data_IF_471523570366
#
_entry.id   IF_471523570366
#
_cell.length_a   1.000
_cell.length_b   1.000
_cell.length_c   1.000
_cell.angle_alpha   90.00
_cell.angle_beta   90.00
_cell.angle_gamma   90.00
#
_symmetry.space_group_name_H-M   'P 1'
#
loop_
_entity.id
_entity.type
_entity.pdbx_description
1 polymer ?
#
# COMPACT_ATOMS: atom_id res chain seq x y z
N UNK A 1 -5.48 15.93 31.68
CA UNK A 1 -4.60 15.55 30.91
C UNK A 1 -4.77 16.57 29.63
N UNK A 2 -3.75 17.22 29.47
CA UNK A 2 -3.11 18.09 28.16
C UNK A 2 -2.94 17.43 26.76
N UNK A 3 -3.17 17.75 25.84
CA UNK A 3 -2.48 17.20 24.53
C UNK A 3 -0.93 16.72 24.75
N UNK A 4 0.18 17.56 25.01
CA UNK A 4 0.98 16.49 25.49
C UNK A 4 1.38 15.43 26.50
N UNK A 5 0.21 15.01 26.74
CA UNK A 5 -0.11 13.73 27.76
C UNK A 5 0.02 12.31 26.71
N UNK A 6 -0.93 12.69 25.10
CA UNK A 6 -1.38 12.00 24.37
C UNK A 6 -0.09 11.59 23.46
N UNK A 7 0.23 12.47 22.79
CA UNK A 7 1.52 12.72 21.92
C UNK A 7 2.68 12.31 22.59
N UNK A 8 3.06 11.06 22.92
CA UNK A 8 4.53 10.83 23.61
C UNK A 8 5.14 10.47 22.71
N UNK A 9 4.77 9.06 23.02
CA UNK A 9 5.72 7.95 22.19
C UNK A 9 5.75 8.00 20.67
N UNK A 10 6.71 8.08 20.09
CA UNK A 10 6.26 7.62 18.48
C UNK A 10 6.04 6.51 18.09
N UNK A 11 4.92 5.95 17.46
CA UNK A 11 5.21 4.60 16.65
C UNK A 11 6.85 4.34 15.87
N UNK A 12 7.43 3.25 16.04
CA UNK A 12 8.63 2.90 15.47
C UNK A 12 8.60 1.72 14.39
N UNK A 13 8.72 2.10 13.12
CA UNK A 13 8.97 1.47 12.27
C UNK A 13 9.86 -0.18 12.36
N UNK A 14 9.58 -1.33 11.92
CA UNK A 14 10.57 -2.17 12.20
C UNK A 14 11.56 -2.37 10.81
N UNK A 15 12.72 -2.48 10.98
CA UNK A 15 13.77 -2.60 10.61
C UNK A 15 13.80 -3.91 10.12
N UNK A 16 13.33 -4.43 8.56
CA UNK A 16 13.62 -6.04 8.30
C UNK A 16 14.83 -6.51 7.97
N UNK A 17 15.82 -5.51 7.98
CA UNK A 17 17.10 -5.55 7.44
C UNK A 17 17.40 -6.11 9.30
N UNK A 18 17.36 -5.87 9.91
CA UNK A 18 18.02 -5.64 11.68
C UNK A 18 17.98 -7.58 12.12
N UNK A 19 17.51 -8.22 11.02
CA UNK A 19 17.11 -9.96 12.50
C UNK A 19 16.69 -10.55 10.76
N UNK A 20 17.47 -11.83 10.86
CA UNK A 20 17.06 -12.98 10.11
C UNK A 20 15.58 -13.97 10.72
N UNK A 21 14.72 -13.62 9.74
CA UNK A 21 13.51 -14.44 10.08
C UNK A 21 13.78 -16.10 9.46
N UNK A 22 14.48 -16.34 8.49
CA UNK A 22 14.55 -17.43 7.46
C UNK A 22 14.78 -18.90 8.33
N UNK A 23 15.53 -18.65 9.59
CA UNK A 23 15.31 -20.21 10.18
C UNK A 23 14.14 -20.35 10.93
N UNK A 24 13.17 -19.37 11.45
CA UNK A 24 12.02 -19.46 11.95
C UNK A 24 10.92 -19.59 11.03
N UNK A 25 10.87 -19.17 9.70
CA UNK A 25 10.21 -19.61 8.58
C UNK A 25 10.48 -20.72 8.16
N UNK A 26 12.00 -21.51 8.04
CA UNK A 26 11.99 -22.78 7.62
C UNK A 26 10.84 -23.72 8.36
N UNK A 27 11.19 -23.58 10.04
CA UNK A 27 10.55 -24.77 10.80
C UNK A 27 9.08 -24.23 10.68
N UNK A 28 8.43 -23.02 10.56
CA UNK A 28 6.89 -22.75 10.46
C UNK A 28 6.59 -23.71 9.07
N UNK A 29 6.98 -24.18 7.85
CA UNK A 29 7.24 -24.94 7.14
C UNK A 29 6.47 -26.33 7.81
N UNK A 30 7.14 -27.11 8.50
CA UNK A 30 6.88 -28.56 9.70
C UNK A 30 5.79 -27.98 10.46
N UNK A 31 5.51 -27.11 10.77
CA UNK A 31 4.24 -26.62 11.63
C UNK A 31 2.70 -26.66 10.69
N UNK A 32 1.68 -26.32 11.77
CA UNK A 32 0.17 -26.43 11.14
C UNK A 32 -0.10 -25.12 11.44
N UNK A 33 -1.23 -24.53 10.69
CA UNK A 33 -2.42 -23.58 10.28
C UNK A 33 -1.49 -22.96 10.31
N UNK A 34 -1.71 -21.30 10.90
CA UNK A 34 -1.13 -19.97 9.88
C UNK A 34 0.57 -20.22 10.04
N UNK A 35 1.32 -20.95 10.72
CA UNK A 35 2.28 -21.08 10.40
C UNK A 35 2.99 -21.60 9.16
N UNK A 36 2.35 -22.45 8.42
CA UNK A 36 2.58 -23.33 7.44
C UNK A 36 2.13 -22.46 6.45
N UNK A 37 0.72 -21.55 6.36
CA UNK A 37 0.06 -20.45 5.81
C UNK A 37 1.59 -19.51 5.46
N UNK A 38 2.08 -18.84 6.65
CA UNK A 38 3.43 -17.78 6.22
C UNK A 38 4.52 -18.26 6.02
N UNK A 39 5.17 -19.66 5.91
CA UNK A 39 5.93 -20.27 4.89
C UNK A 39 5.72 -20.41 3.71
N UNK A 40 4.64 -20.84 3.13
CA UNK A 40 3.71 -21.40 1.88
C UNK A 40 3.66 -19.63 1.30
N UNK A 41 3.90 -18.82 1.61
CA UNK A 41 3.18 -17.24 1.07
C UNK A 41 5.24 -16.70 1.35
N UNK A 42 5.58 -17.10 1.76
CA UNK A 42 7.09 -16.63 2.02
C UNK A 42 7.78 -17.40 0.15
N UNK A 43 7.68 -18.97 0.37
CA UNK A 43 7.77 -19.21 -0.85
C UNK A 43 7.05 -18.90 -1.94
N UNK A 44 5.96 -18.72 -2.05
CA UNK A 44 5.12 -17.96 -3.17
C UNK A 44 5.70 -16.93 -3.46
N UNK A 45 6.20 -15.95 -2.63
CA UNK A 45 6.94 -14.42 -2.69
C UNK A 45 8.50 -14.32 -3.42
N UNK A 46 8.94 -15.77 -3.38
CA UNK A 46 10.09 -15.51 -3.56
C UNK A 46 10.03 -16.47 -4.80
N UNK A 47 9.30 -17.05 -5.20
CA UNK A 47 8.72 -17.75 -6.72
C UNK A 47 8.55 -16.29 -7.46
N UNK A 48 7.85 -15.30 -6.97
CA UNK A 48 7.68 -14.62 -7.70
C UNK A 48 8.72 -13.73 -8.02
N UNK A 49 9.87 -13.23 -7.16
CA UNK A 49 10.84 -12.68 -7.07
C UNK A 49 11.89 -13.23 -7.96
N UNK A 50 12.10 -14.32 -8.24
CA UNK A 50 12.76 -15.33 -8.75
C UNK A 50 12.42 -15.47 -10.46
N UNK A 51 10.86 -14.96 -10.74
CA UNK A 51 9.98 -15.16 -11.74
C UNK A 51 10.95 -13.60 -12.83
N UNK A 52 11.62 -13.80 -14.03
CA UNK A 52 12.36 -12.65 -14.46
C UNK A 52 10.69 -12.12 -15.32
N UNK A 53 10.09 -12.85 -15.90
CA UNK A 53 8.78 -12.22 -16.50
C UNK A 53 7.64 -11.90 -15.32
N UNK A 54 7.58 -11.78 -14.29
CA UNK A 54 7.06 -11.63 -13.38
C UNK A 54 6.97 -10.19 -12.68
N UNK A 55 5.66 -8.90 -13.12
CA UNK A 55 5.13 -8.26 -12.56
C UNK A 55 4.82 -7.94 -11.52
N UNK A 56 5.21 -7.69 -10.00
CA UNK A 56 4.59 -7.67 -8.90
C UNK A 56 4.66 -6.25 -8.12
N UNK A 57 2.98 -6.98 -7.91
CA UNK A 57 2.04 -6.09 -7.75
C UNK A 57 1.75 -6.12 -6.23
N UNK A 58 2.44 -4.88 -5.30
CA UNK A 58 1.92 -5.01 -3.80
C UNK A 58 0.44 -3.95 -3.73
N UNK A 59 -0.53 -4.71 -3.00
CA UNK A 59 -1.32 -3.89 -2.42
C UNK A 59 -1.94 -3.52 -0.67
N UNK A 60 -1.89 -2.42 -0.58
CA UNK A 60 -1.68 -2.13 0.54
C UNK A 60 -3.12 -1.66 0.94
N UNK A 61 -3.62 -2.45 2.26
CA UNK A 61 -5.04 -1.60 3.03
C UNK A 61 -4.65 -1.98 4.62
N UNK A 62 -5.66 -1.18 4.82
CA UNK A 62 -5.65 -1.02 6.44
C UNK A 62 -4.72 -0.26 6.99
N UNK A 63 -4.43 -0.10 8.39
CA UNK A 63 -3.47 1.00 9.16
C UNK A 63 -2.77 0.32 9.42
N UNK A 64 -1.59 -0.39 9.08
CA UNK A 64 -0.52 -1.39 9.57
C UNK A 64 0.42 -0.40 9.23
N UNK A 65 0.83 0.78 8.10
CA UNK A 65 0.97 1.55 7.75
C UNK A 65 1.64 1.98 9.05
N UNK A 66 0.68 2.91 9.42
CA UNK A 66 0.39 3.80 10.70
C UNK A 66 1.07 2.88 12.04
N UNK A 67 0.93 1.20 11.84
CA UNK A 67 1.35 0.63 13.00
C UNK A 67 2.69 0.35 12.96
N UNK A 68 3.92 1.00 12.19
CA UNK A 68 5.08 0.24 12.73
C UNK A 68 5.58 -0.60 11.05
N UNK A 69 4.71 -0.91 9.91
CA UNK A 69 4.90 -1.56 9.00
C UNK A 69 5.56 -0.24 7.60
N UNK A 70 4.91 0.68 7.79
CA UNK A 70 5.77 1.56 6.84
C UNK A 70 6.46 1.58 6.10
N UNK A 71 7.93 0.84 6.89
CA UNK A 71 9.21 0.80 6.53
C UNK A 71 9.59 -0.07 5.72
N UNK A 72 8.35 -1.28 6.14
CA UNK A 72 8.45 -2.64 4.82
C UNK A 72 8.18 -2.21 3.85
N UNK A 73 6.87 -1.29 2.88
CA UNK A 73 6.74 -1.36 1.85
C UNK A 73 7.51 -0.54 1.78
N UNK A 74 8.33 0.29 2.13
CA UNK A 74 9.54 1.27 1.57
C UNK A 74 10.72 0.57 1.46
N UNK A 75 11.07 -0.13 2.20
CA UNK A 75 11.68 -1.28 1.59
C UNK A 75 11.42 -2.11 0.77
N UNK A 76 10.48 -2.51 -0.20
CA UNK A 76 10.14 -3.45 -0.66
C UNK A 76 10.38 -2.84 -2.00
N UNK A 77 10.31 -1.57 -2.74
CA UNK A 77 10.18 -0.77 -3.35
C UNK A 77 11.87 -0.42 -3.45
N UNK A 78 13.09 -0.04 -2.65
CA UNK A 78 14.23 -0.18 -2.33
C UNK A 78 14.83 -1.21 -2.71
N UNK A 79 14.27 -2.29 -2.07
CA UNK A 79 15.03 -3.78 -2.41
C UNK A 79 14.48 -4.40 -3.90
N UNK A 80 13.76 -3.60 -4.67
CA UNK A 80 12.97 -3.87 -5.92
C UNK A 80 12.75 -5.17 -5.81
N UNK A 81 11.58 -5.52 -4.70
CA UNK A 81 10.90 -6.46 -4.66
C UNK A 81 9.85 -6.06 -5.79
N UNK A 82 9.40 -4.98 -5.68
CA UNK A 82 7.95 -4.99 -6.14
C UNK A 82 8.16 -4.18 -7.24
N UNK A 83 6.75 -4.05 -8.48
CA UNK A 83 6.97 -3.43 -9.45
C UNK A 83 5.90 -2.04 -9.53
N UNK A 84 4.71 -2.20 -8.86
CA UNK A 84 3.98 -1.65 -8.99
C UNK A 84 3.24 -1.74 -7.42
N UNK A 85 2.67 -0.13 -7.04
CA UNK A 85 1.98 -0.25 -5.75
C UNK A 85 0.34 -0.11 -5.93
N UNK A 86 -0.73 -0.45 -5.45
CA UNK A 86 -1.93 -0.23 -5.22
C UNK A 86 -2.26 -0.48 -3.58
N UNK A 87 -3.12 0.81 -3.50
CA UNK A 87 -3.19 1.23 -1.75
C UNK A 87 -4.38 2.11 -1.64
N UNK A 88 -4.56 2.32 -0.49
CA UNK A 88 -5.78 3.53 0.10
C UNK A 88 -4.87 4.56 -0.02
N UNK A 89 -5.58 5.67 0.05
CA UNK A 89 -5.25 7.03 0.53
C UNK A 89 -4.40 7.09 1.17
N UNK A 90 -5.37 6.75 2.77
CA UNK A 90 -5.00 6.81 3.75
C UNK A 90 -3.29 6.49 4.09
N UNK A 91 -3.25 4.87 3.52
CA UNK A 91 -1.69 4.92 3.14
C UNK A 91 -0.42 5.56 2.68
N UNK A 92 -1.17 5.92 1.87
CA UNK A 92 0.14 6.96 0.95
C UNK A 92 0.09 8.45 1.54
N UNK A 93 -1.33 8.47 1.82
CA UNK A 93 -1.12 10.37 2.22
C UNK A 93 -1.10 10.41 3.77
N UNK A 94 -1.98 9.92 4.35
CA UNK A 94 -2.48 10.18 6.27
C UNK A 94 -1.41 9.47 6.38
N UNK A 95 -0.48 8.48 5.99
CA UNK A 95 0.47 7.55 6.64
C UNK A 95 2.06 8.17 6.51
N UNK A 96 1.98 8.16 5.19
CA UNK A 96 3.26 7.65 4.58
C UNK A 96 3.94 9.27 4.37
N UNK A 97 3.23 9.77 3.39
CA UNK A 97 3.37 11.45 2.90
C UNK A 97 3.42 12.05 3.94
N UNK A 98 2.35 12.02 5.31
CA UNK A 98 2.63 13.06 6.19
C UNK A 98 3.60 12.92 7.11
N UNK A 99 4.54 11.52 7.08
CA UNK A 99 5.79 10.99 8.03
C UNK A 99 6.66 11.73 7.10
N UNK A 100 6.86 11.59 5.59
CA UNK A 100 7.76 12.20 4.65
C UNK A 100 7.56 13.92 5.04
N UNK A 101 7.30 14.66 5.41
CA UNK A 101 7.03 15.96 5.53
C UNK A 101 7.15 16.27 7.48
N UNK A 102 6.99 15.03 8.15
CA UNK A 102 8.46 15.16 8.80
C UNK A 102 7.58 15.01 10.48
N UNK A 103 5.86 14.78 10.28
CA UNK A 103 4.77 14.30 11.23
C UNK A 103 5.04 13.13 11.71
N UNK A 104 4.24 12.81 12.75
CA UNK A 104 4.58 11.34 13.38
C UNK A 104 3.41 10.97 13.81
N UNK A 105 3.16 9.58 14.17
CA UNK A 105 2.15 8.43 14.77
C UNK A 105 2.67 8.41 16.18
N UNK A 106 1.64 8.34 17.08
CA UNK A 106 2.26 8.21 18.29
C UNK A 106 1.82 6.60 18.51
N UNK A 107 1.90 6.51 19.91
CA UNK A 107 1.38 4.69 20.55
C UNK A 107 0.42 5.75 21.46
N UNK A 108 -0.38 4.96 21.28
CA UNK A 108 -1.74 5.19 22.04
C UNK A 108 -2.39 3.98 22.96
N UNK A 109 -3.74 4.21 23.07
CA UNK A 109 -4.67 2.75 24.04
C UNK A 109 -5.99 2.83 22.97
N UNK A 110 -6.63 1.67 23.10
CA UNK A 110 -7.97 1.75 22.73
C UNK A 110 -9.34 2.01 23.94
N UNK A 111 -8.08 2.31 25.01
CA UNK A 111 -8.92 2.41 26.46
C UNK A 111 -8.97 3.97 26.70
N UNK A 112 -9.28 4.43 25.69
CA UNK A 112 -9.45 6.41 25.99
C UNK A 112 -10.56 6.55 25.76
N UNK A 113 -10.78 8.24 26.23
CA UNK A 113 -12.47 8.93 26.21
C UNK A 113 -11.97 9.57 25.11
N UNK A 114 -12.53 8.93 23.78
CA UNK A 114 -12.86 9.43 22.61
C UNK A 114 -13.15 11.21 22.18
N UNK A 115 -13.88 11.97 23.49
CA UNK A 115 -14.35 12.92 23.33
C UNK A 115 -13.40 13.64 24.03
N UNK A 116 -12.13 13.50 24.71
CA UNK A 116 -11.22 14.29 25.02
C UNK A 116 -10.24 13.97 24.30
N UNK A 117 -10.63 13.58 23.30
CA UNK A 117 -8.94 12.92 21.92
C UNK A 117 -9.61 14.05 21.37
N UNK A 118 -11.04 14.31 21.26
CA UNK A 118 -11.55 15.10 19.75
C UNK A 118 -11.14 16.58 20.19
N UNK A 119 -11.91 17.18 21.68
CA UNK A 119 -11.24 18.34 22.03
C UNK A 119 -9.64 18.62 22.30
N UNK A 120 -8.90 17.75 22.03
CA UNK A 120 -7.67 18.28 22.08
C UNK A 120 -6.95 18.22 20.54
N UNK A 121 -7.92 17.31 19.91
CA UNK A 121 -7.58 17.67 17.96
C UNK A 121 -6.37 16.53 17.81
N UNK A 122 -6.71 15.36 18.72
CA UNK A 122 -6.04 14.26 18.43
C UNK A 122 -6.81 13.39 17.39
N UNK A 123 -6.65 12.64 17.23
CA UNK A 123 -7.57 11.38 15.95
C UNK A 123 -6.53 10.19 16.35
N UNK A 124 -7.80 8.84 16.47
CA UNK A 124 -7.19 7.90 16.92
C UNK A 124 -7.61 6.77 16.04
N UNK A 125 -6.37 5.57 15.15
CA UNK A 125 -6.57 4.65 14.48
C UNK A 125 -6.08 3.54 15.67
N UNK A 126 -7.08 2.56 16.07
CA UNK A 126 -6.87 2.13 17.37
C UNK A 126 -6.29 2.22 18.44
N UNK A 127 -5.15 2.16 18.65
CA UNK A 127 -4.01 2.23 19.43
C UNK A 127 -3.20 3.22 19.04
N UNK A 128 -3.09 3.41 18.09
CA UNK A 128 -2.64 4.84 17.76
C UNK A 128 -3.03 6.56 17.56
N UNK A 129 -2.33 7.01 17.54
CA UNK A 129 -2.64 8.73 17.53
C UNK A 129 -2.13 9.47 16.50
N UNK A 130 -2.66 10.48 16.31
CA UNK A 130 -2.07 11.14 15.14
C UNK A 130 -2.57 12.89 15.39
N UNK A 131 -1.86 13.68 15.09
CA UNK A 131 -2.23 14.84 15.52
C UNK A 131 -2.78 15.43 14.16
N UNK A 132 -4.10 16.03 14.41
CA UNK A 132 -5.22 16.83 13.23
C UNK A 132 -4.35 17.69 12.88
N UNK A 133 -3.96 18.73 13.73
CA UNK A 133 -2.67 19.85 13.01
C UNK A 133 -2.06 19.40 12.14
N UNK A 134 -1.44 18.32 12.87
CA UNK A 134 -0.84 17.89 11.62
C UNK A 134 -1.13 17.55 10.35
N UNK A 135 -2.08 16.87 10.24
CA UNK A 135 -2.81 16.18 9.10
C UNK A 135 -3.64 17.49 8.08
N UNK A 136 -3.86 18.76 8.92
CA UNK A 136 -4.61 19.95 8.12
C UNK A 136 -3.06 20.67 7.37
N UNK A 137 -1.95 20.19 8.10
CA UNK A 137 -0.69 20.81 7.38
C UNK A 137 -0.82 19.81 5.94
N UNK A 138 -0.46 18.25 6.23
CA UNK A 138 -0.49 17.61 5.17
C UNK A 138 -1.41 18.31 3.94
N UNK A 139 -3.21 18.39 4.04
CA UNK A 139 -4.35 18.29 3.41
C UNK A 139 -3.50 19.69 2.55
N UNK A 140 -3.22 21.11 3.65
CA UNK A 140 -3.23 22.17 2.92
C UNK A 140 -1.36 22.02 1.70
N UNK A 141 -0.57 20.85 2.19
CA UNK A 141 0.30 20.79 0.87
C UNK A 141 -0.23 20.03 0.25
N UNK A 142 -1.03 19.13 -0.02
CA UNK A 142 -1.77 18.63 -1.42
C UNK A 142 -2.55 19.57 -1.52
N UNK A 143 -3.24 20.33 -1.52
CA UNK A 143 -3.46 21.93 -2.01
C UNK A 143 -2.59 22.38 -2.88
N UNK A 144 -1.23 22.75 -2.20
CA UNK A 144 -0.29 23.34 -3.01
C UNK A 144 0.30 23.07 -4.23
N UNK A 145 0.04 21.21 -3.51
CA UNK A 145 0.61 20.68 -5.16
C UNK A 145 -0.25 20.74 -5.92
N UNK A 146 -1.20 20.51 -5.56
CA UNK A 146 -2.85 20.94 -6.71
C UNK A 146 -2.43 22.42 -7.56
N UNK A 147 -2.77 23.61 -6.78
CA UNK A 147 -2.38 24.82 -7.30
C UNK A 147 -1.07 24.78 -8.13
N UNK A 148 -0.64 24.23 -8.32
CA UNK A 148 1.14 24.42 -9.06
C UNK A 148 0.65 23.39 -10.79
N UNK A 149 -0.46 22.79 -10.66
CA UNK A 149 -0.84 22.01 -11.59
C UNK A 149 -1.52 22.54 -12.62
N UNK A 150 -1.61 21.82 -13.75
CA UNK A 150 -2.54 22.79 -14.92
C UNK A 150 -3.94 22.18 -14.63
N UNK A 151 -4.90 23.05 -14.98
CA UNK A 151 -6.54 22.34 -14.47
C UNK A 151 -6.76 21.26 -15.74
N UNK A 152 -6.45 20.07 -15.36
CA UNK A 152 -6.93 18.65 -16.17
C UNK A 152 -7.87 17.76 -15.17
N UNK A 153 -7.91 16.98 -15.63
CA UNK A 153 -8.31 15.75 -14.89
C UNK A 153 -6.74 14.52 -14.78
N UNK A 154 -6.60 14.25 -13.93
CA UNK A 154 -5.17 13.52 -13.55
C UNK A 154 -5.96 12.01 -12.94
N UNK A 155 -4.58 10.96 -13.31
CA UNK A 155 -4.82 9.65 -12.59
C UNK A 155 -4.30 9.66 -11.07
N UNK A 156 -4.79 9.18 -10.03
CA UNK A 156 -3.88 8.98 -8.91
C UNK A 156 -2.34 9.01 -9.10
N UNK A 157 -1.90 7.79 -9.65
CA UNK A 157 -0.62 7.81 -10.24
C UNK A 157 -0.16 9.40 -10.43
N UNK A 158 -0.33 9.70 -11.61
CA UNK A 158 0.11 10.97 -11.69
C UNK A 158 0.03 12.02 -10.45
N UNK A 159 -0.66 12.25 -10.15
CA UNK A 159 -0.92 13.53 -8.97
C UNK A 159 0.26 12.57 -7.86
N UNK A 160 0.04 11.29 -7.46
CA UNK A 160 1.62 10.71 -6.41
C UNK A 160 2.75 11.27 -7.15
N UNK A 161 3.11 11.04 -8.85
CA UNK A 161 4.74 11.46 -9.18
C UNK A 161 4.55 12.65 -8.57
N UNK A 162 3.80 13.61 -8.50
CA UNK A 162 4.01 15.04 -8.12
C UNK A 162 4.37 15.17 -7.12
N UNK A 163 3.38 14.33 -6.31
CA UNK A 163 3.46 14.16 -4.39
C UNK A 163 4.91 14.22 -4.14
N UNK A 164 5.53 12.64 -4.92
CA UNK A 164 7.03 12.19 -4.82
C UNK A 164 8.21 13.41 -5.36
N UNK A 165 8.18 13.87 -6.41
CA UNK A 165 8.54 15.42 -6.70
C UNK A 165 8.76 16.29 -6.01
N UNK A 166 7.66 16.68 -5.53
CA UNK A 166 7.32 17.60 -4.22
C UNK A 166 8.32 16.90 -3.05
N UNK A 167 8.37 15.81 -2.90
CA UNK A 167 9.65 15.05 -1.33
C UNK A 167 10.78 15.14 -1.86
N UNK A 168 11.49 15.14 -2.88
CA UNK A 168 12.66 15.30 -3.58
C UNK A 168 13.49 16.56 -2.68
N UNK A 169 12.76 17.52 -2.81
CA UNK A 169 12.84 18.76 -2.55
C UNK A 169 12.67 19.06 -0.93
N UNK A 170 11.29 18.84 -0.27
CA UNK A 170 11.35 19.17 0.71
C UNK A 170 10.75 18.17 2.06
N UNK A 171 10.82 16.78 1.45
CA UNK A 171 10.73 15.59 2.31
C UNK A 171 11.90 16.09 4.08
N UNK A 172 11.55 15.54 4.94
CA UNK A 172 11.92 16.21 6.25
C UNK A 172 12.13 14.83 6.89
N UNK A 173 11.63 13.76 7.06
CA UNK A 173 12.47 12.31 6.49
C UNK A 173 12.42 11.63 4.69
N UNK A 174 13.27 11.21 5.17
CA UNK A 174 13.98 10.27 3.96
C UNK A 174 13.42 9.10 3.76
N UNK A 175 13.43 8.16 2.47
CA UNK A 175 13.52 7.04 2.22
C UNK A 175 12.01 6.92 2.55
N UNK A 176 10.59 7.58 2.45
CA UNK A 176 9.03 7.24 2.29
C UNK A 176 9.02 6.36 0.99
N UNK A 177 7.96 5.51 1.11
CA UNK A 177 7.38 4.89 0.25
C UNK A 177 6.86 5.73 -1.57
N UNK A 178 6.38 7.16 -0.74
CA UNK A 178 6.34 7.73 -2.10
C UNK A 178 7.66 8.06 -2.57
N UNK A 179 8.18 8.97 -1.89
CA UNK A 179 9.87 9.62 -2.56
C UNK A 179 10.52 8.03 -3.06
N UNK A 180 10.63 6.70 -2.50
CA UNK A 180 11.14 6.09 -3.39
C UNK A 180 10.82 5.42 -4.53
N UNK A 181 9.10 5.37 -4.40
CA UNK A 181 8.37 4.90 -5.61
C UNK A 181 8.85 6.09 -6.74
N UNK A 182 8.73 7.18 -6.66
CA UNK A 182 9.17 8.47 -7.81
C UNK A 182 10.65 8.31 -7.85
N UNK A 183 11.25 8.12 -7.25
CA UNK A 183 13.08 7.59 -7.47
C UNK A 183 13.29 6.68 -7.84
N UNK A 184 12.93 5.52 -7.97
CA UNK A 184 12.59 4.11 -8.88
C UNK A 184 11.42 4.32 -9.85
N UNK A 185 10.92 4.81 -10.26
CA UNK A 185 9.93 4.81 -11.36
C UNK A 185 9.19 3.45 -10.83
N UNK A 186 8.64 3.11 -9.90
CA UNK A 186 7.21 2.45 -9.25
C UNK A 186 6.21 3.05 -9.26
N UNK A 187 5.01 3.09 -10.35
CA UNK A 187 3.58 3.84 -10.27
C UNK A 187 3.37 2.98 -8.52
N UNK A 188 2.43 4.20 -7.91
CA UNK A 188 1.68 4.00 -7.58
C UNK A 188 0.05 4.26 -7.66
N UNK A 189 -1.02 3.61 -7.33
CA UNK A 189 -2.23 3.66 -7.46
C UNK A 189 -3.14 4.00 -6.33
N UNK A 190 -4.06 4.75 -6.18
CA UNK A 190 -5.04 4.74 -5.42
C UNK A 190 -5.97 5.06 -5.99
N UNK A 191 -7.20 3.98 -6.20
CA UNK A 191 -8.38 4.08 -6.58
C UNK A 191 -9.36 5.04 -5.99
N UNK A 192 -9.60 5.14 -4.68
CA UNK A 192 -10.18 6.07 -4.00
C UNK A 192 -9.50 7.24 -3.25
N UNK A 193 -8.85 8.23 -3.94
CA UNK A 193 -7.75 9.28 -3.93
C UNK A 193 -8.08 9.82 -2.74
N UNK A 194 -9.61 10.68 -2.90
CA UNK A 194 -10.10 11.25 -2.34
C UNK A 194 -10.78 11.08 -0.50
N UNK A 195 -10.47 9.91 -0.79
CA UNK A 195 -10.66 9.10 1.06
C UNK A 195 -9.50 9.17 1.91
N UNK A 196 -8.95 10.20 1.64
CA UNK A 196 -7.73 10.47 2.54
C UNK A 196 -7.76 12.48 2.63
N UNK A 197 -6.66 12.21 3.29
CA UNK A 197 -6.49 13.66 3.34
C UNK A 197 -6.12 14.42 2.14
N UNK A 198 -5.61 13.77 0.85
CA UNK A 198 -5.93 14.23 -0.27
C UNK A 198 -7.14 14.83 -0.70
N UNK A 199 -7.92 13.53 -0.27
CA UNK A 199 -9.27 14.75 -0.66
C UNK A 199 -9.76 15.83 -0.18
N UNK A 200 -9.32 16.36 1.10
CA UNK A 200 -9.76 17.62 1.59
C UNK A 200 -8.83 18.62 1.28
N UNK A 201 -7.28 18.21 0.73
CA UNK A 201 -6.20 19.50 -0.14
C UNK A 201 -7.18 19.19 -1.19
N UNK A 202 -7.88 18.87 -2.10
CA UNK A 202 -7.90 19.11 -3.81
C UNK A 202 -9.73 19.61 -3.15
N UNK A 203 -10.18 19.18 -2.03
CA UNK A 203 -11.23 20.46 -1.77
C UNK A 203 -11.62 21.50 -2.02
N UNK A 204 -9.96 22.38 -0.70
CA UNK A 204 -10.35 23.33 -0.79
C UNK A 204 -9.27 23.88 -1.68
N UNK A 205 -8.47 23.38 -3.02
CA UNK A 205 -8.39 23.97 -3.92
C UNK A 205 -9.40 24.08 -4.77
N UNK A 206 -10.22 22.98 -5.14
CA UNK A 206 -11.27 23.36 -5.97
C UNK A 206 -12.55 24.32 -5.63
N UNK A 207 -12.70 24.65 -4.34
CA UNK A 207 -13.59 26.04 -3.86
C UNK A 207 -12.72 26.86 -4.04
N UNK A 208 -11.45 27.00 -3.87
CA UNK A 208 -10.58 28.22 -4.26
C UNK A 208 -10.86 28.65 -5.69
N UNK A 209 -10.23 27.60 -6.60
CA UNK A 209 -9.88 27.73 -7.72
C UNK A 209 -11.21 27.69 -8.60
N UNK A 210 -12.82 26.95 -8.17
CA UNK A 210 -13.45 27.34 -9.00
C UNK A 210 -13.67 26.63 -10.62
N UNK A 211 -13.40 26.97 -11.33
CA UNK A 211 -12.97 26.66 -13.00
C UNK A 211 -12.42 26.54 -13.17
N UNK A 212 -10.98 26.85 -12.98
CA UNK A 212 -9.86 26.80 -12.96
C UNK A 212 -8.93 25.03 -11.69
N UNK A 213 -9.38 24.73 -12.23
CA UNK A 213 -9.06 23.68 -11.15
C UNK A 213 -8.78 21.96 -11.76
N UNK A 214 -7.83 21.07 -10.53
CA UNK A 214 -7.98 19.85 -11.27
C UNK A 214 -8.94 18.64 -10.54
N UNK A 215 -9.42 17.78 -11.43
CA UNK A 215 -9.58 16.55 -10.66
C UNK A 215 -9.17 15.34 -10.69
N UNK A 216 -9.13 13.99 -9.88
CA UNK A 216 -8.86 12.98 -10.07
C UNK A 216 -9.90 12.09 -10.83
N UNK A 217 -8.96 11.36 -11.92
CA UNK A 217 -10.20 10.43 -12.92
C UNK A 217 -9.79 9.15 -12.41
N UNK A 218 -10.42 8.34 -11.61
CA UNK A 218 -10.31 7.08 -11.05
C UNK A 218 -10.37 5.69 -12.56
N UNK A 219 -11.23 6.46 -13.37
CA UNK A 219 -10.88 5.24 -15.06
C UNK A 219 -10.20 5.81 -15.33
N UNK A 220 -9.52 7.02 -15.34
CA UNK A 220 -7.73 7.34 -15.52
C UNK A 220 -6.95 6.36 -14.98
N UNK A 221 -6.77 6.01 -13.54
CA UNK A 221 -6.52 4.68 -12.77
C UNK A 221 -6.39 3.66 -13.25
N UNK A 222 -7.62 3.02 -13.74
CA UNK A 222 -8.04 1.84 -13.81
C UNK A 222 -7.09 1.74 -15.34
N UNK A 223 -7.45 2.07 -15.91
CA UNK A 223 -7.49 2.34 -17.66
C UNK A 223 -5.67 1.86 -17.32
N UNK A 224 -4.87 2.82 -17.00
CA UNK A 224 -3.92 2.92 -16.76
C UNK A 224 -2.66 1.34 -16.19
N UNK A 225 -2.91 0.82 -15.22
CA UNK A 225 -3.22 -0.40 -14.09
C UNK A 225 -3.48 -1.28 -15.39
N UNK A 226 -4.23 -1.15 -15.88
CA UNK A 226 -4.91 -2.10 -17.21
C UNK A 226 -3.76 -2.49 -17.95
N UNK A 227 -3.62 -1.46 -18.66
CA UNK A 227 -2.44 -1.24 -19.86
C UNK A 227 -0.81 -2.04 -19.13
N UNK A 228 -0.43 -1.37 -17.85
CA UNK A 228 0.32 -2.82 -17.35
C UNK A 228 0.04 -4.05 -17.23
N UNK A 229 -1.03 -4.60 -17.16
CA UNK A 229 -1.16 -5.92 -17.20
C UNK A 229 -1.27 -6.51 -18.62
N UNK A 230 -2.04 -5.92 -19.77
CA UNK A 230 -1.35 -6.25 -20.84
C UNK A 230 -0.40 -6.22 -21.15
N UNK A 231 0.70 -5.13 -21.02
CA UNK A 231 2.02 -5.00 -21.05
C UNK A 231 2.73 -6.55 -20.48
N UNK A 232 2.34 -7.03 -19.28
CA UNK A 232 2.97 -7.89 -18.56
C UNK A 232 2.74 -9.24 -19.29
N UNK A 233 3.97 -9.65 -19.25
CA UNK A 233 3.91 -11.47 -19.80
C UNK A 233 3.07 -12.25 -18.49
N UNK A 234 3.53 -11.44 -17.53
CA UNK A 234 3.16 -12.33 -15.70
C UNK A 234 2.97 -11.37 -14.81
N UNK A 235 2.14 -11.87 -14.11
CA UNK A 235 1.42 -10.97 -12.58
C UNK A 235 1.61 -11.55 -11.26
N UNK A 236 2.19 -10.52 -10.23
CA UNK A 236 2.14 -11.77 -9.18
C UNK A 236 1.40 -10.84 -7.90
N UNK A 237 0.45 -10.79 -7.32
CA UNK A 237 0.09 -10.06 -6.28
C UNK A 237 0.75 -10.76 -4.79
N UNK A 238 0.77 -9.78 -4.40
CA UNK A 238 1.14 -9.42 -2.61
C UNK A 238 0.19 -8.73 -1.88
N UNK A 239 -0.53 -9.27 -1.24
CA UNK A 239 -1.75 -8.12 -0.95
C UNK A 239 -1.45 -8.21 0.69
N UNK A 240 -1.78 -7.09 1.66
CA UNK A 240 -2.40 -6.89 2.66
C UNK A 240 -3.58 -5.96 2.99
N UNK A 241 -4.40 -7.23 3.88
CA UNK A 241 -5.62 -6.41 3.64
C UNK A 241 -6.51 -7.20 1.95
N UNK A 242 -7.77 -6.03 2.39
CA UNK A 242 -8.33 -6.57 0.80
C UNK A 242 -8.77 -5.45 0.39
N UNK A 243 -10.21 -5.27 0.75
CA UNK A 243 -10.87 -3.75 0.12
C UNK A 243 -10.28 -3.38 -1.59
N UNK A 244 -10.77 -1.88 -1.59
CA UNK A 244 -10.27 -1.17 -3.30
C UNK A 244 -8.98 -1.77 -3.51
N UNK A 245 -7.95 -1.90 -3.12
CA UNK A 245 -6.30 -2.17 -3.42
C UNK A 245 -7.09 -3.61 -3.73
N UNK A 246 -7.45 -4.66 -3.36
CA UNK A 246 -7.23 -5.93 -3.64
C UNK A 246 -8.22 -6.35 -5.48
N UNK A 247 -9.31 -5.76 -5.16
CA UNK A 247 -10.43 -5.86 -5.99
C UNK A 247 -9.87 -4.91 -6.97
N UNK A 248 -9.19 -3.89 -7.08
CA UNK A 248 -9.04 -3.12 -8.18
C UNK A 248 -8.02 -3.93 -9.35
N UNK A 249 -7.02 -3.93 -8.80
CA UNK A 249 -5.95 -4.54 -9.58
C UNK A 249 -6.46 -5.93 -10.06
N UNK A 250 -7.29 -6.89 -9.20
CA UNK A 250 -7.97 -8.34 -9.59
C UNK A 250 -8.68 -8.03 -11.34
N UNK A 251 -9.71 -7.21 -11.02
CA UNK A 251 -9.95 -6.74 -12.30
C UNK A 251 -9.88 -6.14 -13.47
N UNK A 252 -8.08 -5.65 -13.39
CA UNK A 252 -7.41 -5.50 -14.43
C UNK A 252 -7.50 -6.64 -15.76
N UNK A 253 -7.61 -7.63 -14.96
CA UNK A 253 -8.18 -8.91 -15.96
C UNK A 253 -8.76 -9.15 -17.04
N UNK A 254 -10.24 -8.64 -15.90
CA UNK A 254 -12.09 -8.52 -17.16
C UNK A 254 -11.61 -7.23 -18.05
N UNK A 255 -10.93 -6.35 -17.18
CA UNK A 255 -11.09 -4.73 -17.91
C UNK A 255 -9.98 -5.28 -19.58
N UNK A 256 -9.20 -5.74 -19.27
CA UNK A 256 -8.31 -6.06 -20.31
C UNK A 256 -9.00 -6.70 -21.85
N UNK A 257 -10.08 -8.11 -20.79
CA UNK A 257 -11.08 -8.89 -22.31
C UNK A 257 -12.07 -8.09 -22.48
N UNK A 258 -12.35 -7.18 -21.85
CA UNK A 258 -13.49 -6.04 -22.58
C UNK A 258 -12.83 -5.26 -23.03
N UNK A 259 -12.14 -5.20 -23.20
CA UNK A 259 -10.72 -4.40 -24.54
C UNK A 259 -10.24 -5.37 -25.16
N UNK A 260 -11.19 -6.45 -25.70
CA UNK A 260 -10.26 -7.73 -26.22
C UNK A 260 -8.49 -8.21 -26.38
N UNK A 261 -8.70 -8.14 -25.48
CA UNK A 261 -7.21 -8.72 -25.21
C UNK A 261 -6.99 -9.82 -24.33
N UNK A 262 -6.66 -10.44 -24.39
CA UNK A 262 -6.36 -11.65 -23.70
C UNK A 262 -5.26 -12.08 -23.17
N UNK A 263 -5.44 -11.76 -21.61
CA UNK A 263 -4.17 -11.87 -20.95
C UNK A 263 -4.37 -12.79 -19.57
N UNK A 264 -3.08 -13.53 -19.62
CA UNK A 264 -3.22 -14.42 -18.29
C UNK A 264 -3.99 -13.96 -17.13
N UNK A 265 -4.29 -14.74 -16.24
CA UNK A 265 -4.93 -14.07 -14.86
C UNK A 265 -3.41 -13.95 -13.81
N UNK A 266 -3.78 -13.75 -12.55
CA UNK A 266 -2.36 -13.59 -11.56
C UNK A 266 -2.25 -14.50 -11.64
N UNK A 267 -0.95 -15.42 -12.08
CA UNK A 267 -0.28 -16.67 -11.66
C UNK A 267 -0.05 -16.95 -10.36
N UNK A 268 0.41 -15.73 -9.60
CA UNK A 268 1.16 -16.06 -8.07
C UNK A 268 -0.12 -15.38 -7.35
N UNK A 269 -0.38 -15.56 -6.21
CA UNK A 269 -1.26 -14.42 -4.91
C UNK A 269 -0.88 -14.99 -3.88
N UNK A 270 -0.33 -13.91 -3.07
CA UNK A 270 -0.43 -14.29 -1.79
C UNK A 270 -1.47 -13.24 -0.98
N UNK A 271 -2.35 -13.31 -0.15
CA UNK A 271 -2.99 -12.35 0.59
C UNK A 271 -3.38 -13.13 2.15
N UNK A 272 -2.46 -11.31 3.25
CA UNK A 272 -2.71 -11.25 4.49
C UNK A 272 -3.62 -10.68 5.30
N UNK A 273 -4.36 -11.12 5.49
CA UNK A 273 -6.20 -11.21 6.26
C UNK A 273 -7.05 -11.42 7.42
N UNK A 274 -7.36 -10.57 7.52
CA UNK A 274 -8.29 -11.31 8.96
C UNK A 274 -9.86 -11.19 8.84
N UNK A 275 -10.04 -11.01 7.36
CA UNK A 275 -11.42 -10.76 6.78
C UNK A 275 -11.99 -11.95 6.57
N UNK A 276 -12.99 -12.29 7.40
CA UNK A 276 -14.26 -13.19 7.58
C UNK A 276 -14.99 -13.76 6.31
N UNK A 277 -15.65 -14.48 5.67
CA UNK A 277 -16.00 -14.74 4.67
C UNK A 277 -17.55 -14.78 4.59
N UNK A 278 -17.93 -14.71 5.85
CA UNK A 278 -19.22 -14.33 6.59
C UNK A 278 -19.86 -13.04 6.08
N UNK A 279 -18.84 -11.80 6.25
CA UNK A 279 -19.32 -10.09 5.81
C UNK A 279 -19.52 -9.67 4.69
N UNK A 280 -19.63 -11.04 3.19
CA UNK A 280 -19.73 -10.85 1.75
C UNK A 280 -18.61 -9.82 1.00
N UNK A 281 -17.83 -9.28 1.60
CA UNK A 281 -17.35 -8.41 1.66
C UNK A 281 -15.88 -8.82 0.46
N UNK A 282 -15.63 -8.04 -0.64
CA UNK A 282 -14.11 -8.26 -1.41
C UNK A 282 -12.82 -8.38 -0.73
N UNK A 283 -13.22 -8.19 0.20
CA UNK A 283 -12.07 -8.20 1.43
C UNK A 283 -11.57 -9.75 1.89
N UNK A 284 -13.08 -10.60 1.93
CA UNK A 284 -13.03 -12.02 2.38
C UNK A 284 -12.91 -12.88 0.91
N UNK A 285 -13.80 -12.26 0.19
CA UNK A 285 -13.68 -13.36 -1.49
C UNK A 285 -12.53 -13.78 -1.43
N UNK A 286 -12.64 -15.57 -1.30
CA UNK A 286 -11.31 -16.04 -1.35
C UNK A 286 -10.40 -16.15 -2.72
N UNK A 287 -9.35 -16.64 -2.78
CA UNK A 287 -8.72 -16.96 -4.09
C UNK A 287 -9.07 -17.75 -5.11
N UNK A 288 -10.10 -18.71 -4.63
CA UNK A 288 -10.84 -19.62 -5.16
C UNK A 288 -11.76 -19.49 -6.23
N UNK A 289 -12.50 -18.40 -5.21
CA UNK A 289 -13.85 -17.64 -5.13
C UNK A 289 -13.30 -16.59 -6.55
N UNK A 290 -12.04 -15.65 -6.64
CA UNK A 290 -11.34 -14.91 -7.66
C UNK A 290 -11.23 -15.66 -8.56
N UNK A 291 -10.40 -16.67 -8.92
CA UNK A 291 -10.66 -18.02 -9.93
C UNK A 291 -11.16 -18.02 -10.85
N UNK A 292 -12.38 -18.13 -10.42
CA UNK A 292 -13.92 -18.55 -10.94
C UNK A 292 -14.51 -17.35 -11.67
N UNK A 293 -14.18 -15.94 -11.22
CA UNK A 293 -14.06 -14.90 -12.31
C UNK A 293 -13.05 -14.71 -13.29
N UNK A 294 -11.80 -16.16 -13.54
CA UNK A 294 -11.23 -15.38 -14.02
C UNK A 294 -10.18 -14.05 -13.67
N UNK A 295 -9.67 -14.41 -12.67
CA UNK A 295 -9.00 -12.91 -12.04
C UNK A 295 -7.35 -13.34 -11.90
N UNK A 296 -7.61 -15.28 -10.87
CA UNK A 296 -6.32 -15.48 -10.55
C UNK A 296 -6.29 -16.45 -10.61
N UNK A 297 -4.88 -17.37 -10.86
CA UNK A 297 -4.52 -18.66 -11.14
C UNK A 297 -4.47 -19.30 -9.61
N UNK A 298 -5.06 -20.47 -9.47
CA UNK A 298 -4.98 -21.17 -8.51
C UNK A 298 -3.38 -22.49 -7.77
N UNK A 299 -2.48 -22.07 -8.89
CA UNK A 299 -1.56 -23.33 -9.15
C UNK A 299 -0.35 -22.98 -7.68
N UNK A 300 -0.73 -21.33 -7.61
CA UNK A 300 0.47 -20.50 -6.71
C UNK A 300 -0.15 -19.61 -5.77
N UNK A 301 -0.79 -19.90 -4.83
CA UNK A 301 -2.13 -19.30 -4.15
C UNK A 301 -1.59 -19.45 -2.65
N UNK A 302 -1.74 -18.86 -2.04
CA UNK A 302 -2.36 -18.58 -0.43
C UNK A 302 -2.71 -17.52 0.51
N UNK A 303 -3.91 -17.61 1.16
CA UNK A 303 -4.19 -16.44 1.86
C UNK A 303 -3.81 -16.92 3.59
N UNK A 304 -3.20 -16.31 4.05
CA UNK A 304 -2.78 -15.97 5.30
C UNK A 304 -3.80 -15.36 6.15
N UNK A 305 -4.46 -15.93 7.23
CA UNK A 305 -5.72 -15.70 8.22
C UNK A 305 -4.63 -15.11 9.55
N UNK A 306 -4.14 -14.22 9.51
CA UNK A 306 -3.66 -13.22 10.50
C UNK A 306 -3.54 -11.77 10.64
N UNK A 307 -3.67 -11.14 11.41
CA UNK A 307 -3.57 -9.44 11.89
C UNK A 307 -1.29 -9.76 11.26
N UNK A 308 -1.16 -8.11 9.91
CA UNK A 308 -0.10 -8.56 9.15
C UNK A 308 0.69 -8.11 9.61
N UNK A 309 0.88 -7.09 10.63
CA UNK A 309 1.62 -6.40 11.56
C UNK A 309 2.78 -8.04 12.68
N UNK A 310 2.03 -8.87 12.62
CA UNK A 310 2.56 -10.39 13.16
C UNK A 310 3.14 -10.51 12.28
N UNK A 311 2.77 -10.81 11.41
CA UNK A 311 3.41 -11.60 10.40
C UNK A 311 4.38 -11.55 9.03
N UNK A 312 3.80 -10.23 8.50
CA UNK A 312 4.44 -9.59 7.39
C UNK A 312 6.09 -8.97 7.77
N UNK A 313 6.36 -8.65 9.12
CA UNK A 313 7.76 -8.53 9.14
C UNK A 313 8.98 -9.73 9.01
N UNK A 314 8.40 -11.25 9.43
CA UNK A 314 8.75 -12.30 9.38
C UNK A 314 8.84 -12.72 7.76
N UNK A 315 7.80 -12.56 6.64
CA UNK A 315 7.94 -12.61 5.60
C UNK A 315 9.00 -12.00 4.45
N UNK A 316 8.91 -10.62 5.17
CA UNK A 316 9.91 -9.91 4.16
C UNK A 316 11.25 -9.70 4.47
N UNK A 317 11.40 -10.34 5.78
CA UNK A 317 12.76 -10.47 6.59
C UNK A 317 13.53 -12.05 5.99
N UNK A 318 12.36 -12.95 5.70
CA UNK A 318 13.42 -14.11 5.28
C UNK A 318 13.49 -13.68 3.76
N UNK A 319 12.79 -12.86 2.99
CA UNK A 319 13.34 -12.56 1.53
C UNK A 319 13.88 -11.76 1.03
N UNK A 320 14.47 -10.74 2.24
CA UNK A 320 15.25 -9.94 2.43
C UNK A 320 16.67 -10.52 2.56
N UNK A 321 16.90 -11.51 3.15
CA UNK A 321 18.05 -12.17 3.86
C UNK A 321 18.28 -13.45 2.93
N UNK A 322 17.06 -13.74 2.33
CA UNK A 322 17.57 -14.99 1.05
C UNK A 322 18.20 -13.73 -0.14
N UNK A 323 17.79 -12.88 -0.45
CA UNK A 323 18.99 -11.99 -1.30
C UNK A 323 18.58 -11.77 -2.71
N UNK A 324 17.67 -12.66 -3.32
CA UNK A 324 17.52 -12.92 -4.63
C UNK A 324 16.89 -12.05 -5.34
N UNK A 325 16.33 -11.23 -4.51
CA UNK A 325 15.77 -9.66 -4.99
C UNK A 325 16.37 -8.81 -5.47
N UNK A 326 18.52 -8.46 -5.62
CA UNK A 326 19.72 -8.28 -5.54
C UNK A 326 19.64 -8.69 -7.43
N UNK A 327 19.41 -10.15 -8.27
CA UNK A 327 19.25 -10.41 -8.80
C UNK A 327 17.98 -9.99 -10.21
N UNK A 328 17.10 -9.75 -9.71
CA UNK A 328 16.06 -8.98 -10.17
C UNK A 328 16.02 -7.93 -10.56
N UNK A 329 15.75 -8.05 -12.78
CA UNK A 329 16.33 -5.91 -13.50
C UNK A 329 14.80 -5.83 -12.98
N UNK A 330 15.10 -4.68 -12.58
CA UNK A 330 14.18 -3.26 -12.31
C UNK A 330 13.00 -2.96 -13.68
N UNK A 331 12.06 -3.54 -13.62
CA UNK A 331 11.13 -2.83 -14.21
C UNK A 331 10.37 -1.52 -14.03
N UNK A 332 10.38 -0.67 -15.51
CA UNK A 332 10.19 0.42 -15.18
C UNK A 332 8.42 0.75 -15.87
N UNK A 333 7.39 0.90 -14.67
CA UNK A 333 6.39 1.16 -15.27
C UNK A 333 5.64 2.48 -15.15
N UNK A 334 6.73 3.23 -13.96
CA UNK A 334 6.32 4.94 -13.90
C UNK A 334 6.06 6.27 -14.95
#
# INVERSE_FOLDING_TARGET
MKRSDFLKEEVKHIDITSFDSTPIINAMADMSFTSREIARATDILNRMINDEDCTIILTIAGSTSAAGCMKIYADMVKYNMVDVVVATGATIVDMDFFEALGFKHYKGTPNVDDKKLRQLYIDRIYDTYIDEKQLQVCDATIKKIADSLKPRPYSSREFIVEMGKYLIKNAKKKESLVQLAYENNVPIFCPAFSDSSAGFGLVMHQVEKKDDHISIDSVKDFRELTEIKIQAKTTGLFMIGGGVPKNFIQDTVICAECLGKTVPMHQYAVQITVADVRDGACSSSTLKEASSWGKVDTVYEQMVFAEAGSVLPLIISCVYHKGDWRKRQRRNWG
#
